data_IF_111516824003
#
_entry.id   IF_111516824003
#
_cell.length_a   1.000
_cell.length_b   1.000
_cell.length_c   1.000
_cell.angle_alpha   90.00
_cell.angle_beta   90.00
_cell.angle_gamma   90.00
#
_symmetry.space_group_name_H-M   'P 1'
#
loop_
_entity.id
_entity.type
_entity.pdbx_description
1 polymer ?
#
# COMPACT_ATOMS: atom_id res chain seq x y z
N UNK A 1 31.33 17.93 -2.25
CA UNK A 1 30.60 16.69 -4.09
C UNK A 1 29.09 17.09 -3.68
N UNK A 2 28.82 17.39 -4.90
CA UNK A 2 27.21 17.88 -4.71
C UNK A 2 26.64 16.42 -5.14
N UNK A 3 26.39 16.05 -4.16
CA UNK A 3 25.27 14.61 -4.22
C UNK A 3 24.37 14.86 -5.46
N UNK A 4 24.09 13.85 -6.77
CA UNK A 4 23.27 13.99 -7.77
C UNK A 4 21.89 13.93 -7.19
N UNK A 5 20.81 14.19 -7.76
CA UNK A 5 19.28 14.18 -7.46
C UNK A 5 18.98 12.76 -6.86
N UNK A 6 19.44 11.40 -7.99
CA UNK A 6 19.23 10.21 -6.91
C UNK A 6 19.49 9.35 -5.81
N UNK A 7 21.17 10.37 -5.44
CA UNK A 7 21.66 10.22 -4.03
C UNK A 7 20.42 11.14 -3.04
N UNK A 8 20.25 12.47 -3.38
CA UNK A 8 19.54 13.19 -2.33
C UNK A 8 18.08 12.54 -2.12
N UNK A 9 17.15 11.76 -3.37
CA UNK A 9 16.22 11.15 -3.57
C UNK A 9 16.34 10.16 -2.35
N UNK A 10 17.08 8.71 -2.65
CA UNK A 10 17.09 7.98 -1.62
C UNK A 10 17.46 8.46 -0.18
N UNK A 11 17.91 9.36 -0.17
CA UNK A 11 18.39 9.67 1.44
C UNK A 11 17.08 10.49 1.75
N UNK A 12 16.32 11.13 1.17
CA UNK A 12 15.10 11.71 2.11
C UNK A 12 14.19 10.37 2.06
N UNK A 13 14.49 9.24 0.91
CA UNK A 13 12.72 8.14 1.44
C UNK A 13 13.99 7.24 2.43
N UNK A 14 15.09 7.47 3.15
CA UNK A 14 15.71 6.69 3.94
C UNK A 14 15.00 7.00 5.72
N UNK A 15 14.58 8.56 5.04
CA UNK A 15 13.53 8.41 6.29
C UNK A 15 12.04 7.47 6.60
N UNK A 16 11.63 7.27 5.65
CA UNK A 16 10.20 6.40 5.87
C UNK A 16 10.60 5.01 5.95
N UNK A 17 10.03 4.55 6.76
CA UNK A 17 10.04 2.92 7.16
C UNK A 17 8.82 2.03 6.67
N UNK A 18 9.11 0.99 6.00
CA UNK A 18 8.11 0.34 5.83
C UNK A 18 8.17 -1.03 6.69
N UNK A 19 6.93 -1.88 6.37
CA UNK A 19 6.64 -3.40 6.78
C UNK A 19 5.82 -3.85 5.86
N UNK A 20 6.37 -4.50 4.60
CA UNK A 20 5.63 -5.36 3.56
C UNK A 20 5.38 -6.90 4.06
N UNK A 21 4.18 -7.33 3.86
CA UNK A 21 4.04 -8.73 4.56
C UNK A 21 3.00 -9.61 3.04
N UNK A 22 3.35 -10.81 2.69
CA UNK A 22 3.09 -11.55 2.36
C UNK A 22 1.73 -12.55 2.69
N UNK A 23 0.52 -12.45 2.68
CA UNK A 23 -0.36 -13.53 3.25
C UNK A 23 -0.94 -14.59 2.32
N UNK A 24 -0.71 -15.68 2.53
CA UNK A 24 -0.96 -17.33 1.84
C UNK A 24 -2.37 -17.24 2.32
N UNK A 25 -3.47 -17.43 1.35
CA UNK A 25 -5.06 -17.39 1.71
C UNK A 25 -5.49 -18.59 0.64
N UNK A 26 -6.28 -19.45 1.93
CA UNK A 26 -7.14 -20.02 1.29
C UNK A 26 -8.61 -19.98 0.84
N UNK A 27 -9.19 -19.61 -0.11
CA UNK A 27 -10.44 -19.07 -0.18
C UNK A 27 -11.52 -19.91 -0.77
N UNK A 28 -12.08 -21.03 -0.33
CA UNK A 28 -12.86 -21.97 -1.25
C UNK A 28 -14.17 -21.33 -1.52
N UNK A 29 -14.07 -21.55 -2.92
CA UNK A 29 -15.64 -20.91 -3.31
C UNK A 29 -15.98 -19.29 -3.73
N UNK A 30 -14.87 -18.50 -3.08
CA UNK A 30 -14.71 -16.94 -3.54
C UNK A 30 -13.67 -16.65 -3.98
N UNK A 31 -14.19 -15.53 -4.83
CA UNK A 31 -12.77 -14.90 -5.68
C UNK A 31 -12.35 -13.82 -4.50
N UNK A 32 -11.25 -14.04 -3.88
CA UNK A 32 -11.12 -12.94 -2.71
C UNK A 32 -10.66 -11.13 -3.34
N UNK A 33 -11.25 -10.71 -3.81
CA UNK A 33 -10.51 -9.33 -4.25
C UNK A 33 -10.28 -8.71 -3.14
N UNK A 34 -8.85 -7.59 -3.24
CA UNK A 34 -8.47 -6.73 -2.25
C UNK A 34 -9.94 -5.55 -1.98
N UNK A 35 -10.66 -5.07 -2.47
CA UNK A 35 -11.54 -4.47 -1.66
C UNK A 35 -12.69 -5.68 -1.00
N UNK A 36 -12.45 -6.35 -1.01
CA UNK A 36 -13.05 -7.21 -0.17
C UNK A 36 -12.79 -7.71 1.66
N UNK A 37 -11.36 -7.99 0.86
CA UNK A 37 -10.18 -8.51 1.96
C UNK A 37 -9.89 -7.10 2.93
N UNK A 38 -9.96 -6.07 2.46
CA UNK A 38 -9.62 -4.65 3.05
C UNK A 38 -11.25 -4.32 4.02
N UNK A 39 -11.95 -4.68 3.71
CA UNK A 39 -13.48 -4.38 4.28
C UNK A 39 -13.26 -5.27 5.88
N UNK A 40 -13.32 -5.96 5.55
CA UNK A 40 -13.16 -7.16 6.36
C UNK A 40 -11.91 -7.16 7.64
N UNK A 41 -10.92 -6.74 7.34
CA UNK A 41 -9.72 -6.29 7.83
C UNK A 41 -9.91 -5.04 8.51
N UNK A 42 -10.40 -4.19 8.24
CA UNK A 42 -10.41 -2.84 8.60
C UNK A 42 -11.88 -3.04 9.64
N UNK A 43 -12.62 -3.73 9.60
CA UNK A 43 -13.81 -4.23 10.33
C UNK A 43 -13.06 -4.74 11.52
N UNK A 44 -12.46 -5.91 11.32
CA UNK A 44 -11.81 -6.47 12.47
C UNK A 44 -10.63 -5.91 13.68
N UNK A 45 -9.84 -4.89 12.44
CA UNK A 45 -8.87 -4.01 13.29
C UNK A 45 -9.84 -3.02 14.23
N UNK A 46 -10.78 -2.76 13.62
CA UNK A 46 -12.00 -1.79 14.17
C UNK A 46 -12.43 -2.33 15.60
N UNK A 47 -13.08 -3.34 15.63
CA UNK A 47 -13.53 -4.12 17.10
C UNK A 47 -12.05 -4.37 17.51
N UNK A 48 -10.97 -4.89 17.28
CA UNK A 48 -9.81 -5.12 18.47
C UNK A 48 -8.80 -4.22 18.63
N UNK A 49 -8.84 -2.72 18.16
CA UNK A 49 -7.63 -2.07 18.63
C UNK A 49 -7.96 -0.56 17.37
N UNK A 50 -9.00 0.09 18.16
CA UNK A 50 -9.23 1.22 17.42
C UNK A 50 -8.87 2.10 17.29
N UNK A 51 -7.35 2.23 17.79
CA UNK A 51 -5.96 2.86 18.31
C UNK A 51 -5.24 2.57 16.88
N UNK A 52 -5.48 1.52 16.65
CA UNK A 52 -4.44 1.11 15.63
C UNK A 52 -5.17 1.30 14.32
N UNK A 53 -6.28 1.20 14.33
CA UNK A 53 -7.41 1.39 13.23
C UNK A 53 -7.17 2.76 13.15
N UNK A 54 -7.14 3.98 13.56
CA UNK A 54 -7.41 5.45 13.25
C UNK A 54 -5.87 5.45 12.72
N UNK A 55 -5.24 5.32 13.16
CA UNK A 55 -3.03 5.45 12.84
C UNK A 55 -3.18 4.58 11.39
N UNK A 56 -3.78 3.71 11.11
CA UNK A 56 -3.42 2.91 10.03
C UNK A 56 -4.41 3.43 9.09
N UNK A 57 -5.32 3.21 8.92
CA UNK A 57 -6.91 3.51 8.57
C UNK A 57 -7.23 4.75 7.93
N UNK A 58 -6.48 6.15 8.74
CA UNK A 58 -6.49 7.36 9.03
C UNK A 58 -7.95 8.25 9.46
N UNK A 59 -8.13 9.16 9.56
CA UNK A 59 -9.44 9.83 10.55
C UNK A 59 -10.46 10.30 9.49
N UNK A 60 -10.10 9.87 8.21
CA UNK A 60 -11.29 10.18 7.16
C UNK A 60 -12.53 8.73 7.16
N UNK A 61 -11.91 7.71 8.05
CA UNK A 61 -12.68 6.97 8.16
C UNK A 61 -13.56 6.62 8.98
N UNK A 62 -13.08 7.69 10.02
CA UNK A 62 -14.19 7.87 11.55
C UNK A 62 -15.64 8.43 11.50
N UNK A 63 -15.25 9.98 10.41
CA UNK A 63 -16.61 10.58 9.85
C UNK A 63 -17.18 9.39 9.29
N UNK A 64 -17.75 8.63 8.75
CA UNK A 64 -18.25 7.14 8.25
C UNK A 64 -18.52 6.66 9.27
N UNK A 65 -19.30 6.80 10.74
CA UNK A 65 -20.41 5.87 11.64
C UNK A 65 -20.22 4.07 11.29
N UNK A 66 -19.62 3.46 11.96
CA UNK A 66 -19.90 2.30 12.33
C UNK A 66 -20.97 1.58 11.38
N UNK A 67 -21.12 0.48 10.69
CA UNK A 67 -21.90 -0.29 9.78
C UNK A 67 -22.87 -0.34 10.78
N UNK A 68 -24.26 0.13 9.96
CA UNK A 68 -25.19 -0.58 10.59
C UNK A 68 -25.40 -1.58 11.03
N UNK A 69 -25.35 -2.33 12.49
CA UNK A 69 -25.58 -3.07 13.22
C UNK A 69 -26.66 -3.70 12.34
N UNK A 70 -27.12 -4.95 12.17
CA UNK A 70 -28.18 -5.81 11.63
C UNK A 70 -28.17 -6.21 13.01
N UNK A 71 -28.73 -6.21 13.72
CA UNK A 71 -29.10 -7.08 15.20
C UNK A 71 -29.84 -8.00 14.74
N UNK A 72 -28.75 -9.19 14.29
CA UNK A 72 -29.33 -10.79 14.53
C UNK A 72 -28.44 -10.97 16.13
N UNK A 73 -29.69 -11.20 16.60
CA UNK A 73 -29.03 -11.42 18.48
C UNK A 73 -28.63 -13.13 18.18
N UNK A 74 -27.39 -13.67 18.03
CA UNK A 74 -27.05 -14.08 17.98
C UNK A 74 -26.98 -14.53 19.62
N UNK A 75 -27.55 -15.25 20.81
CA UNK A 75 -26.86 -15.24 21.92
C UNK A 75 -25.55 -15.95 22.24
N UNK A 76 -24.90 -15.44 22.96
CA UNK A 76 -23.65 -15.81 23.50
C UNK A 76 -23.92 -16.69 24.54
N UNK A 77 -23.23 -17.69 24.54
CA UNK A 77 -23.02 -18.67 25.59
C UNK A 77 -22.10 -17.64 26.61
N UNK A 78 -22.21 -18.28 27.69
CA UNK A 78 -21.87 -17.29 28.93
C UNK A 78 -20.75 -18.63 29.57
N UNK A 79 -19.16 -17.77 28.79
CA UNK A 79 -17.88 -17.85 29.30
C UNK A 79 -17.42 -17.10 30.13
N UNK A 80 -17.72 -17.82 31.43
CA UNK A 80 -16.95 -17.64 32.65
C UNK A 80 -15.29 -17.80 32.44
N UNK A 81 -14.80 -16.80 32.58
CA UNK A 81 -13.90 -15.88 32.81
C UNK A 81 -13.03 -14.97 32.17
N UNK A 82 -13.10 -13.88 33.00
CA UNK A 82 -12.00 -12.54 32.39
C UNK A 82 -12.33 -11.62 33.74
N UNK A 83 -11.84 -12.00 35.00
CA UNK A 83 -11.77 -10.64 35.99
C UNK A 83 -10.15 -10.32 35.91
N UNK A 84 -9.10 -10.56 35.79
CA UNK A 84 -8.21 -10.47 35.86
C UNK A 84 -7.33 -9.54 34.96
N UNK A 85 -7.60 -9.18 34.19
CA UNK A 85 -7.33 -7.88 32.66
C UNK A 85 -7.64 -6.69 33.03
N UNK A 86 -8.82 -6.44 33.43
CA UNK A 86 -9.60 -4.90 33.96
C UNK A 86 -8.34 -4.34 35.06
N UNK A 87 -8.07 -5.41 35.89
CA UNK A 87 -7.35 -4.45 36.89
C UNK A 87 -5.85 -4.38 36.76
N UNK A 88 -5.26 -5.12 35.87
CA UNK A 88 -3.84 -4.58 34.85
C UNK A 88 -4.30 -3.47 33.88
N UNK A 89 -5.25 -3.24 33.28
CA UNK A 89 -4.87 -1.97 32.40
C UNK A 89 -5.64 -1.01 33.22
N UNK A 90 -5.96 -0.63 34.57
CA UNK A 90 -6.17 0.50 35.40
C UNK A 90 -4.95 0.99 35.85
N UNK A 91 -3.77 0.32 36.03
CA UNK A 91 -2.87 0.54 36.86
C UNK A 91 -1.57 1.02 35.96
N UNK A 92 -1.96 0.89 34.46
CA UNK A 92 -0.94 1.39 33.79
C UNK A 92 -0.95 2.78 33.28
N UNK A 93 -2.21 3.58 33.03
CA UNK A 93 -2.83 4.65 33.21
C UNK A 93 -2.46 5.87 33.76
N UNK A 94 -1.82 5.50 34.78
CA UNK A 94 -1.57 6.78 35.50
C UNK A 94 -0.40 7.18 35.45
N UNK A 95 0.26 7.70 34.32
CA UNK A 95 1.62 8.68 34.46
C UNK A 95 2.19 8.78 32.99
N UNK A 96 1.45 8.26 31.95
CA UNK A 96 2.25 8.57 30.76
C UNK A 96 1.35 10.40 30.24
N UNK A 97 1.91 11.40 29.48
CA UNK A 97 1.63 12.31 29.18
C UNK A 97 0.96 11.96 27.98
N UNK A 98 -0.04 12.75 27.99
CA UNK A 98 -0.92 12.74 26.53
C UNK A 98 -0.25 13.31 25.30
N UNK A 99 -0.17 11.83 24.76
CA UNK A 99 0.78 12.33 23.17
C UNK A 99 0.28 13.53 22.49
N UNK A 100 1.09 14.60 21.90
CA UNK A 100 0.76 15.74 21.00
C UNK A 100 -0.22 15.47 20.26
N UNK A 101 -1.26 16.22 20.31
CA UNK A 101 -1.84 16.54 19.68
C UNK A 101 -1.95 16.60 18.24
N UNK A 102 -2.17 15.77 17.22
CA UNK A 102 -1.70 15.87 15.96
C UNK A 102 -2.75 16.74 15.03
N UNK A 103 -2.11 18.23 14.51
CA UNK A 103 -3.11 19.31 14.37
C UNK A 103 -3.40 18.94 12.85
N UNK A 104 -4.45 18.32 12.46
CA UNK A 104 -5.00 18.30 11.53
C UNK A 104 -5.15 19.30 9.88
N UNK A 105 -4.34 19.22 9.29
CA UNK A 105 -3.97 20.40 8.62
C UNK A 105 -3.71 19.59 7.51
N UNK A 106 -4.86 18.71 6.78
CA UNK A 106 -4.15 17.65 5.31
C UNK A 106 -4.72 16.55 5.82
N UNK A 107 -5.35 16.20 4.90
CA UNK A 107 -5.96 14.76 4.62
C UNK A 107 -4.87 13.74 4.99
N UNK A 108 -4.69 13.25 6.33
CA UNK A 108 -3.62 12.04 6.96
C UNK A 108 -3.31 10.94 5.86
N UNK A 109 -2.46 10.70 4.98
CA UNK A 109 -2.71 9.31 4.21
C UNK A 109 -2.85 7.96 4.74
N UNK A 110 -3.58 7.18 4.44
CA UNK A 110 -3.90 5.77 5.33
C UNK A 110 -2.17 4.92 5.21
N UNK A 111 -1.87 4.37 6.74
CA UNK A 111 -0.75 3.97 6.78
C UNK A 111 0.01 2.73 6.26
N UNK A 112 -1.36 2.58 5.11
CA UNK A 112 -1.07 0.95 4.14
C UNK A 112 -1.16 1.22 2.66
N UNK A 113 -0.81 0.14 2.22
CA UNK A 113 -0.90 -0.59 0.78
C UNK A 113 -1.44 -1.72 1.17
N UNK A 114 -2.70 -2.28 -0.10
CA UNK A 114 -2.83 -3.69 0.12
C UNK A 114 -3.06 -3.78 -1.58
N UNK A 115 -2.57 -5.19 -2.00
CA UNK A 115 -2.34 -5.52 -3.62
C UNK A 115 -2.61 -6.97 -3.22
N UNK A 116 -2.75 -7.51 -4.59
CA UNK A 116 -2.40 -8.50 -4.68
C UNK A 116 -1.36 -9.00 -4.97
N UNK A 117 -0.84 -10.14 -4.76
CA UNK A 117 1.05 -10.83 -4.44
C UNK A 117 0.91 -10.96 -6.09
N UNK A 118 2.43 -11.07 -6.87
CA UNK A 118 2.49 -11.75 -7.79
C UNK A 118 1.73 -13.23 -7.97
N UNK A 119 1.64 -13.54 -8.77
CA UNK A 119 1.23 -15.40 -9.01
C UNK A 119 2.61 -15.78 -8.88
N UNK A 120 2.46 -16.97 -8.20
CA UNK A 120 3.59 -17.51 -7.63
C UNK A 120 2.59 -18.95 -7.78
N UNK A 121 3.48 -19.87 -8.44
CA UNK A 121 3.22 -21.31 -9.23
C UNK A 121 2.63 -22.38 -8.10
N UNK A 122 3.31 -22.38 -6.64
CA UNK A 122 3.25 -22.91 -5.54
C UNK A 122 1.97 -22.75 -4.42
N UNK A 123 1.74 -21.26 -4.80
CA UNK A 123 0.96 -20.59 -3.54
C UNK A 123 -0.44 -20.40 -4.37
N UNK A 124 -1.56 -20.46 -3.37
CA UNK A 124 -2.79 -20.67 -3.73
C UNK A 124 -2.70 -18.28 -3.41
N UNK A 125 -4.13 -18.35 -3.80
CA UNK A 125 -4.10 -16.49 -4.26
C UNK A 125 -3.90 -15.47 -2.50
N UNK A 126 -2.74 -15.25 -2.78
CA UNK A 126 -2.21 -14.61 -2.16
C UNK A 126 -2.28 -12.85 -2.20
N UNK A 127 -1.80 -12.31 -0.61
CA UNK A 127 -2.20 -10.87 -0.89
C UNK A 127 -1.22 -10.47 -0.17
N UNK A 128 -0.75 -9.07 -0.88
CA UNK A 128 -0.14 -8.50 0.18
C UNK A 128 -0.72 -7.02 0.88
N UNK A 129 0.22 -6.98 1.90
CA UNK A 129 -0.06 -5.50 2.56
C UNK A 129 1.26 -4.71 3.15
N UNK A 130 1.62 -3.65 2.71
CA UNK A 130 2.87 -2.60 2.67
C UNK A 130 2.41 -1.84 4.37
N UNK A 131 2.52 -1.52 5.58
CA UNK A 131 2.80 -0.52 6.53
C UNK A 131 3.71 0.12 6.41
N UNK A 132 3.17 1.44 6.33
CA UNK A 132 4.15 2.71 5.78
C UNK A 132 4.23 3.75 7.18
N UNK A 133 5.12 4.15 7.48
CA UNK A 133 5.89 5.11 8.81
C UNK A 133 5.12 4.70 9.94
N UNK A 134 4.23 5.50 10.75
CA UNK A 134 3.69 5.23 11.87
C UNK A 134 2.88 3.60 11.95
N UNK A 135 2.35 3.49 11.40
CA UNK A 135 1.59 2.42 10.74
C UNK A 135 2.34 0.99 11.20
N UNK A 136 3.56 1.15 10.75
CA UNK A 136 4.63 -0.08 11.56
C UNK A 136 5.04 -0.80 12.68
N UNK A 137 4.58 0.31 14.01
CA UNK A 137 4.60 0.42 14.78
C UNK A 137 3.36 -1.28 15.34
N UNK A 138 2.42 -0.79 14.48
CA UNK A 138 0.81 -1.98 14.78
C UNK A 138 0.97 -3.00 13.78
N UNK A 139 1.93 -3.75 13.51
CA UNK A 139 2.00 -4.72 12.64
C UNK A 139 1.41 -5.95 13.85
N UNK A 140 1.77 -5.78 14.68
CA UNK A 140 0.91 -6.77 15.41
C UNK A 140 -0.55 -7.01 15.80
N UNK A 141 -1.10 -6.05 15.88
CA UNK A 141 -2.84 -6.24 16.14
C UNK A 141 -2.92 -6.19 14.72
N UNK A 142 -2.71 -5.74 13.44
CA UNK A 142 -2.96 -5.52 12.06
C UNK A 142 -2.96 -7.70 12.07
N UNK A 143 -1.79 -8.08 12.25
CA UNK A 143 -1.45 -9.53 12.15
C UNK A 143 -3.08 -10.49 12.78
N UNK A 144 -3.25 -10.01 14.01
CA UNK A 144 -4.14 -10.91 14.81
C UNK A 144 -5.61 -9.70 13.87
N UNK A 145 -5.56 -9.20 13.57
CA UNK A 145 -6.99 -8.36 13.26
C UNK A 145 -6.91 -9.35 11.66
N UNK A 146 -6.44 -9.88 10.88
CA UNK A 146 -6.60 -11.07 10.23
C UNK A 146 -6.97 -12.56 10.56
N UNK A 147 -6.72 -13.22 11.28
CA UNK A 147 -7.15 -14.28 12.09
C UNK A 147 -8.41 -13.60 12.39
N UNK A 148 -8.90 -12.59 13.19
CA UNK A 148 -10.68 -12.09 13.32
C UNK A 148 -10.93 -12.60 12.18
N UNK A 149 -10.90 -11.34 11.20
CA UNK A 149 -11.36 -11.48 9.90
C UNK A 149 -11.68 -12.76 9.01
N UNK A 150 -10.50 -13.18 9.15
CA UNK A 150 -11.10 -14.94 8.28
C UNK A 150 -11.90 -15.78 9.23
N UNK A 151 -12.03 -15.30 10.47
CA UNK A 151 -13.68 -15.87 10.62
C UNK A 151 -15.25 -14.89 10.25
N UNK A 152 -14.58 -14.06 9.90
CA UNK A 152 -16.23 -12.69 9.57
C UNK A 152 -16.36 -13.30 8.41
N UNK A 153 -15.80 -13.66 7.67
CA UNK A 153 -15.38 -14.37 6.14
C UNK A 153 -16.11 -13.21 5.35
N UNK A 154 -15.70 -13.71 3.77
CA UNK A 154 -15.93 -12.15 2.41
C UNK A 154 -17.20 -12.83 1.88
N UNK A 155 -17.23 -11.86 1.19
CA UNK A 155 -18.41 -11.62 0.40
C UNK A 155 -20.19 -11.66 1.28
N UNK A 156 -21.31 -11.58 0.32
CA UNK A 156 -22.54 -11.27 0.91
C UNK A 156 -22.95 -12.75 1.73
N UNK A 157 -22.04 -14.13 1.66
CA UNK A 157 -22.92 -15.21 1.95
C UNK A 157 -21.78 -15.27 3.04
N UNK A 158 -20.71 -14.36 3.71
CA UNK A 158 -19.64 -14.31 4.77
C UNK A 158 -18.82 -15.79 4.61
N UNK A 159 -18.51 -16.28 3.57
CA UNK A 159 -17.54 -17.72 3.49
C UNK A 159 -15.85 -17.08 4.14
N UNK A 160 -15.86 -18.31 5.21
CA UNK A 160 -14.81 -17.77 5.87
C UNK A 160 -13.39 -18.64 5.24
N UNK A 161 -12.59 -17.95 5.19
CA UNK A 161 -11.30 -18.16 4.52
C UNK A 161 -10.25 -18.96 5.41
N UNK A 162 -8.97 -19.29 5.17
CA UNK A 162 -8.04 -19.51 5.89
C UNK A 162 -6.86 -18.60 5.56
N UNK A 163 -6.24 -18.58 6.68
CA UNK A 163 -4.71 -17.82 6.33
C UNK A 163 -3.74 -19.35 6.33
N UNK A 164 -2.36 -19.46 5.31
CA UNK A 164 -1.79 -20.62 5.33
C UNK A 164 -0.24 -20.25 6.39
N UNK A 165 -0.38 -18.92 5.86
CA UNK A 165 1.17 -18.01 6.19
C UNK A 165 1.16 -16.57 5.90
N UNK A 166 1.94 -15.99 6.99
CA UNK A 166 2.06 -14.47 6.91
C UNK A 166 3.69 -14.24 6.91
N UNK A 167 4.01 -14.19 5.54
CA UNK A 167 5.99 -13.85 5.43
C UNK A 167 6.08 -12.40 4.87
N UNK A 168 6.76 -11.95 5.40
CA UNK A 168 8.06 -10.76 5.32
C UNK A 168 8.43 -10.73 4.13
N UNK A 169 8.74 -9.50 3.66
CA UNK A 169 8.97 -8.99 2.75
C UNK A 169 10.27 -8.32 2.75
N UNK A 170 11.63 -8.70 2.13
CA UNK A 170 12.77 -7.61 2.09
C UNK A 170 12.28 -6.41 1.09
N UNK A 171 13.45 -5.43 0.87
CA UNK A 171 13.34 -4.70 -0.19
C UNK A 171 13.54 -5.45 -1.20
N UNK A 172 13.89 -6.34 -1.71
CA UNK A 172 14.35 -7.11 -2.92
C UNK A 172 13.10 -8.48 -3.19
N UNK A 173 12.31 -7.73 -2.39
CA UNK A 173 10.89 -8.57 -2.54
C UNK A 173 10.96 -10.04 -2.58
N UNK A 174 12.09 -10.31 -1.94
CA UNK A 174 12.30 -11.99 -1.00
C UNK A 174 10.84 -12.22 0.54
N UNK A 175 10.79 -12.99 -0.11
CA UNK A 175 9.50 -13.96 1.48
C UNK A 175 10.56 -14.21 2.26
N UNK A 176 10.48 -13.54 3.67
CA UNK A 176 11.24 -14.49 4.92
C UNK A 176 9.97 -14.56 5.77
N UNK A 177 10.39 -15.34 6.84
CA UNK A 177 9.59 -15.40 8.18
C UNK A 177 9.47 -14.20 8.83
N UNK A 178 11.39 -13.53 9.18
CA UNK A 178 10.70 -13.12 10.28
C UNK A 178 10.85 -11.59 9.68
N UNK A 179 9.86 -10.02 10.12
CA UNK A 179 9.78 -9.10 10.22
C UNK A 179 10.85 -8.49 10.94
N UNK A 180 11.49 -7.44 9.52
CA UNK A 180 12.31 -6.32 10.15
C UNK A 180 11.56 -5.51 8.99
N UNK A 181 11.31 -4.17 9.30
CA UNK A 181 11.02 -2.81 8.83
C UNK A 181 12.32 -2.49 8.31
N UNK A 182 12.34 -1.86 7.31
CA UNK A 182 13.45 -0.97 6.42
C UNK A 182 12.68 0.18 5.54
N UNK A 183 13.74 0.80 5.06
CA UNK A 183 13.12 2.23 4.22
C UNK A 183 13.29 2.26 2.56
N UNK A 184 12.22 3.00 2.68
CA UNK A 184 11.98 3.08 1.04
C UNK A 184 12.87 3.70 0.47
N UNK A 185 14.61 4.39 1.20
CA UNK A 185 15.29 4.43 0.20
C UNK A 185 16.45 3.33 0.01
N UNK A 186 16.07 1.92 0.57
CA UNK A 186 16.59 0.73 0.44
C UNK A 186 15.88 -0.60 -0.68
N UNK A 187 14.48 0.59 -1.16
CA UNK A 187 13.46 -0.27 -2.42
C UNK A 187 14.91 -0.30 -3.97
N UNK A 188 14.42 -1.55 -4.15
CA UNK A 188 15.67 -1.74 -5.48
C UNK A 188 14.85 -2.02 -6.11
N UNK A 189 15.04 -0.90 -7.69
CA UNK A 189 14.47 -1.42 -9.11
C UNK A 189 14.96 -2.58 -9.55
N UNK A 190 13.57 -3.64 -9.96
CA UNK A 190 13.70 -5.10 -10.01
C UNK A 190 12.58 -5.09 -11.22
N UNK A 191 12.97 -6.03 -11.99
CA UNK A 191 11.57 -6.78 -12.97
C UNK A 191 10.59 -7.24 -11.94
N UNK A 192 9.68 -7.24 -12.40
CA UNK A 192 8.49 -8.26 -11.89
C UNK A 192 8.78 -9.66 -11.79
N UNK A 193 8.99 -9.78 -13.54
CA UNK A 193 9.35 -11.40 -13.87
C UNK A 193 10.38 -12.38 -12.71
N UNK A 194 11.33 -11.87 -12.21
CA UNK A 194 12.27 -12.47 -11.88
C UNK A 194 12.33 -12.70 -10.74
N UNK A 195 10.33 -12.75 -9.96
CA UNK A 195 10.48 -13.37 -8.73
C UNK A 195 9.63 -14.79 -8.64
N UNK A 196 9.82 -15.29 -10.05
CA UNK A 196 9.38 -16.93 -10.30
C UNK A 196 10.34 -17.92 -10.57
N UNK A 197 11.71 -17.24 -10.77
CA UNK A 197 12.83 -18.19 -11.43
C UNK A 197 13.85 -18.34 -10.41
N UNK A 198 13.36 -17.95 -8.81
CA UNK A 198 14.13 -18.55 -7.65
C UNK A 198 15.81 -17.69 -7.86
N UNK A 199 16.32 -17.44 -9.04
CA UNK A 199 17.57 -16.15 -8.99
C UNK A 199 17.46 -15.15 -8.26
N UNK A 200 18.76 -14.84 -7.21
CA UNK A 200 18.54 -13.84 -6.89
C UNK A 200 18.65 -12.14 -8.27
N UNK A 201 17.56 -11.70 -7.97
CA UNK A 201 17.15 -10.49 -9.33
C UNK A 201 18.19 -9.67 -8.76
N UNK A 202 18.97 -9.48 -10.26
CA UNK A 202 19.82 -8.26 -10.10
C UNK A 202 18.85 -6.84 -9.79
N UNK A 203 19.69 -5.87 -9.04
CA UNK A 203 18.79 -4.08 -8.98
C UNK A 203 19.15 -3.77 -10.57
N UNK A 204 18.13 -3.22 -11.85
CA UNK A 204 18.76 -2.94 -12.75
C UNK A 204 19.47 -1.24 -12.66
N UNK A 205 20.40 -1.35 -13.25
CA UNK A 205 21.30 -0.23 -13.38
C UNK A 205 20.09 1.20 -14.02
N UNK A 206 20.64 2.49 -13.50
CA UNK A 206 19.72 3.51 -13.61
C UNK A 206 19.59 3.68 -15.22
N UNK A 207 20.33 3.31 -16.46
CA UNK A 207 20.52 3.28 -18.13
C UNK A 207 19.72 1.93 -18.12
N UNK A 208 19.04 1.05 -17.35
CA UNK A 208 18.40 0.00 -18.26
C UNK A 208 17.29 0.06 -18.86
N UNK A 209 17.27 0.10 -19.90
CA UNK A 209 16.28 0.15 -20.39
C UNK A 209 14.96 -0.73 -19.80
N UNK A 210 13.69 -0.21 -19.73
CA UNK A 210 12.50 -1.11 -18.80
C UNK A 210 11.33 -0.13 -19.33
N UNK A 211 10.26 -1.20 -18.51
CA UNK A 211 8.69 -0.33 -18.47
C UNK A 211 8.48 -0.11 -17.42
N UNK A 212 7.00 0.62 -17.46
CA UNK A 212 6.60 0.95 -16.01
C UNK A 212 5.43 0.26 -16.13
N UNK A 213 4.70 -0.70 -15.78
CA UNK A 213 3.50 -1.53 -15.76
C UNK A 213 2.07 -1.57 -15.14
N UNK A 214 1.36 -1.29 -15.47
CA UNK A 214 0.38 -0.68 -14.81
C UNK A 214 -0.71 -2.10 -14.10
N UNK A 215 -0.69 -3.12 -13.77
CA UNK A 215 -1.65 -4.31 -13.79
C UNK A 215 -2.87 -3.92 -13.04
N UNK A 216 -3.12 -2.99 -12.32
CA UNK A 216 -3.99 -2.54 -11.38
C UNK A 216 -4.31 -1.33 -11.97
N UNK A 217 -5.39 -0.84 -12.67
CA UNK A 217 -5.93 0.84 -12.35
C UNK A 217 -5.27 1.98 -11.93
N UNK A 218 -4.64 2.63 -12.86
CA UNK A 218 -4.08 3.28 -12.42
C UNK A 218 -5.12 5.06 -12.64
N UNK A 219 -5.30 5.63 -11.37
CA UNK A 219 -6.44 6.62 -11.60
C UNK A 219 -5.51 7.92 -10.91
N UNK A 220 -4.94 9.08 -11.97
CA UNK A 220 -4.40 9.97 -11.68
C UNK A 220 -5.25 11.08 -12.25
N UNK A 221 -5.88 12.25 -11.55
CA UNK A 221 -6.50 13.23 -11.28
C UNK A 221 -5.96 14.66 -11.99
N UNK A 222 -6.39 15.26 -12.75
CA UNK A 222 -6.08 17.03 -13.16
C UNK A 222 -7.19 17.65 -13.04
N UNK A 223 -7.24 18.31 -12.01
CA UNK A 223 -8.98 19.62 -12.26
C UNK A 223 -10.47 18.60 -12.45
N UNK A 224 -9.94 17.53 -11.29
CA UNK A 224 -11.87 16.48 -11.26
C UNK A 224 -11.36 15.46 -12.52
N UNK A 225 -10.72 15.63 -13.69
CA UNK A 225 -10.67 14.58 -14.62
C UNK A 225 -9.53 13.71 -15.06
N UNK A 226 -10.10 12.60 -15.55
CA UNK A 226 -8.78 11.23 -15.40
C UNK A 226 -8.15 11.63 -16.35
N UNK A 227 -6.69 11.58 -16.00
CA UNK A 227 -5.60 11.57 -17.04
C UNK A 227 -5.53 10.23 -17.37
N UNK A 228 -5.94 9.93 -19.03
CA UNK A 228 -6.50 8.74 -19.76
C UNK A 228 -4.71 8.45 -20.64
N UNK A 229 -3.55 9.39 -20.82
CA UNK A 229 -2.57 9.02 -21.52
C UNK A 229 -1.57 9.09 -20.12
N UNK A 230 -1.34 8.99 -19.45
CA UNK A 230 -0.11 9.57 -18.27
C UNK A 230 1.32 9.62 -19.09
N UNK A 231 1.96 10.85 -18.57
CA UNK A 231 3.37 10.53 -18.87
C UNK A 231 4.09 10.48 -17.98
N UNK A 232 5.34 10.28 -18.04
CA UNK A 232 6.60 10.25 -16.97
C UNK A 232 6.36 11.00 -16.09
N UNK A 233 6.31 12.62 -16.55
CA UNK A 233 6.12 13.61 -15.42
C UNK A 233 4.87 13.29 -14.87
N UNK A 234 3.38 13.12 -14.99
CA UNK A 234 2.52 12.77 -14.01
C UNK A 234 2.52 11.58 -13.33
N UNK A 235 3.26 11.20 -13.90
CA UNK A 235 3.91 9.37 -12.45
C UNK A 235 4.55 10.03 -11.24
N UNK A 236 5.53 10.61 -12.19
CA UNK A 236 6.70 11.73 -10.84
C UNK A 236 5.91 12.32 -10.32
N UNK A 237 5.16 13.35 -10.47
CA UNK A 237 3.88 14.10 -9.79
C UNK A 237 3.15 13.17 -8.76
N UNK A 238 2.61 12.53 -9.10
CA UNK A 238 1.83 11.17 -8.15
C UNK A 238 2.57 10.81 -7.02
N UNK A 239 4.17 10.35 -7.23
CA UNK A 239 4.73 9.29 -6.84
C UNK A 239 5.62 10.37 -5.64
N UNK A 240 5.84 11.72 -5.91
CA UNK A 240 5.84 13.31 -5.01
C UNK A 240 5.51 13.67 -4.15
N UNK A 241 3.96 13.18 -4.75
CA UNK A 241 2.58 13.37 -3.69
C UNK A 241 2.84 12.21 -2.49
N UNK A 242 2.92 11.40 -3.16
CA UNK A 242 2.74 9.88 -2.16
C UNK A 242 3.77 10.24 -1.25
N UNK A 243 4.50 10.25 -1.49
CA UNK A 243 6.10 10.16 -0.59
C UNK A 243 5.80 11.37 0.40
N UNK A 244 5.65 12.74 -0.30
CA UNK A 244 5.60 13.55 0.75
C UNK A 244 4.49 13.77 2.06
N UNK A 245 3.34 12.74 1.73
CA UNK A 245 2.34 12.67 2.68
C UNK A 245 2.84 11.72 4.20
N UNK A 246 4.17 10.68 3.52
CA UNK A 246 4.62 9.77 4.97
C UNK A 246 5.80 10.70 5.48
N UNK A 247 6.34 11.55 4.98
CA UNK A 247 7.25 12.42 5.01
C UNK A 247 7.25 13.12 6.48
N UNK A 248 8.10 13.02 7.75
CA UNK A 248 8.30 14.16 9.05
C UNK A 248 7.96 15.46 8.63
N UNK A 249 6.89 16.50 9.52
CA UNK A 249 6.54 17.36 8.94
C UNK A 249 8.55 18.46 8.62
N UNK A 250 8.93 17.97 9.04
CA UNK A 250 10.56 19.23 9.05
C UNK A 250 11.00 19.08 8.02
N UNK A 251 11.04 17.83 7.01
CA UNK A 251 11.31 17.67 5.82
C UNK A 251 10.67 17.58 4.53
N UNK A 252 9.46 18.03 4.63
CA UNK A 252 8.35 18.42 3.47
C UNK A 252 8.92 19.70 2.73
N UNK A 253 9.19 20.54 2.74
CA UNK A 253 9.49 21.82 2.28
C UNK A 253 10.86 21.50 1.66
N UNK A 254 11.94 20.64 2.04
CA UNK A 254 12.75 20.48 1.51
C UNK A 254 12.25 19.46 0.56
N UNK A 255 11.85 18.25 0.62
CA UNK A 255 11.33 17.36 -0.71
C UNK A 255 10.63 18.10 -1.73
N UNK A 256 9.60 19.13 -1.18
CA UNK A 256 9.36 20.38 -2.34
C UNK A 256 10.37 20.43 -3.23
N UNK A 257 11.49 21.12 -2.92
CA UNK A 257 12.64 21.56 -4.41
C UNK A 257 13.24 20.08 -4.81
N UNK A 258 13.26 19.23 -3.67
CA UNK A 258 13.69 17.84 -4.37
C UNK A 258 12.49 17.29 -5.14
N UNK A 259 11.49 17.46 -5.37
CA UNK A 259 10.29 17.49 -6.26
C UNK A 259 9.97 17.91 -7.50
N UNK A 260 10.38 19.12 -7.13
CA UNK A 260 10.99 20.51 -8.57
C UNK A 260 11.52 19.53 -9.59
N UNK A 261 12.86 19.04 -9.05
CA UNK A 261 14.21 18.71 -9.88
C UNK A 261 13.72 16.97 -10.16
N UNK A 262 13.16 16.73 -9.57
CA UNK A 262 12.18 15.30 -10.23
C UNK A 262 11.57 15.48 -11.70
N UNK A 263 10.67 16.24 -11.15
CA UNK A 263 9.73 16.81 -12.27
C UNK A 263 10.44 17.58 -13.47
N UNK A 264 11.76 18.04 -13.62
CA UNK A 264 12.42 18.57 -14.45
C UNK A 264 13.16 17.49 -15.03
N UNK A 265 13.93 16.55 -14.13
CA UNK A 265 14.44 15.15 -14.93
C UNK A 265 13.93 14.19 -15.55
N UNK A 266 12.32 14.25 -14.48
CA UNK A 266 11.03 13.23 -15.59
C UNK A 266 10.49 13.77 -17.10
N UNK A 267 10.68 15.38 -17.14
CA UNK A 267 11.16 16.10 -18.87
C UNK A 267 11.81 15.67 -19.46
N UNK A 268 13.15 15.82 -18.73
CA UNK A 268 14.34 15.55 -19.84
C UNK A 268 14.27 14.23 -20.12
N UNK A 269 14.06 12.83 -19.18
CA UNK A 269 13.75 11.73 -19.13
C UNK A 269 13.28 11.27 -20.54
N UNK A 270 13.76 10.40 -21.42
CA UNK A 270 12.90 9.91 -22.57
C UNK A 270 12.12 8.81 -22.23
N UNK A 271 11.15 9.11 -22.75
CA UNK A 271 9.79 8.02 -22.79
C UNK A 271 9.17 7.96 -23.79
N UNK A 272 8.46 6.21 -23.96
CA UNK A 272 7.62 6.69 -25.07
C UNK A 272 6.17 6.89 -24.87
N UNK A 273 5.60 6.80 -25.57
CA UNK A 273 3.67 7.35 -25.02
C UNK A 273 2.80 6.46 -24.82
N UNK A 274 2.20 6.55 -23.48
CA UNK A 274 1.39 5.48 -23.32
C UNK A 274 0.48 4.90 -24.13
N UNK A 275 0.91 3.45 -23.52
CA UNK A 275 0.19 2.63 -24.47
C UNK A 275 -0.62 1.85 -23.59
N UNK A 276 -2.00 1.47 -23.43
CA UNK A 276 -2.84 1.09 -22.36
C UNK A 276 -4.48 1.67 -23.02
N UNK A 277 -5.18 1.12 -21.72
CA UNK A 277 -6.68 1.75 -21.98
C UNK A 277 -7.19 1.96 -20.79
N UNK A 278 -8.09 2.69 -20.90
CA UNK A 278 -9.02 3.30 -19.78
C UNK A 278 -9.92 1.77 -19.17
N UNK A 279 -9.92 1.66 -17.97
CA UNK A 279 -11.28 0.60 -17.61
C UNK A 279 -11.85 1.44 -16.24
N UNK A 280 -13.56 1.09 -16.67
CA UNK A 280 -14.15 1.37 -15.51
C UNK A 280 -14.70 0.36 -14.91
N UNK A 281 -13.92 0.32 -13.84
CA UNK A 281 -14.41 -0.82 -12.46
C UNK A 281 -15.49 -0.06 -11.69
N UNK A 282 -16.51 -1.08 -11.90
CA UNK A 282 -17.30 -0.58 -10.83
C UNK A 282 -17.75 -1.28 -9.32
N UNK A 283 -18.12 -0.82 -8.38
CA UNK A 283 -17.89 -1.60 -7.20
C UNK A 283 -19.35 -1.31 -6.42
N UNK A 284 -19.83 -2.31 -5.96
CA UNK A 284 -20.95 -1.81 -4.63
C UNK A 284 -20.37 -1.30 -3.47
N UNK A 285 -20.48 -0.57 -2.63
CA UNK A 285 -20.12 -0.23 -1.34
C UNK A 285 -21.09 -0.11 -0.83
N UNK A 286 -21.18 -2.06 0.16
CA UNK A 286 -22.45 -1.97 1.53
C UNK A 286 -22.09 -0.80 2.33
N UNK A 287 -21.33 -0.35 2.51
CA UNK A 287 -20.97 0.68 3.71
C UNK A 287 -21.93 1.94 3.34
N UNK A 288 -22.19 2.63 1.51
CA UNK A 288 -22.86 3.44 0.69
C UNK A 288 -24.05 3.37 0.73
N UNK A 289 -24.37 1.92 0.12
CA UNK A 289 -25.37 1.29 -0.09
C UNK A 289 -25.47 2.12 -1.68
N UNK A 290 -24.45 2.50 -2.43
CA UNK A 290 -23.96 3.42 -3.86
C UNK A 290 -22.83 2.23 -4.63
N UNK A 291 -23.04 2.47 -5.88
CA UNK A 291 -21.96 1.64 -6.52
C UNK A 291 -20.66 3.00 -6.86
N UNK A 292 -19.47 2.67 -6.57
CA UNK A 292 -18.65 3.49 -6.85
C UNK A 292 -17.54 3.10 -7.92
N UNK A 293 -17.86 4.16 -8.84
CA UNK A 293 -17.26 3.87 -10.19
C UNK A 293 -15.45 4.24 -9.65
N UNK A 294 -14.85 3.50 -9.86
CA UNK A 294 -13.30 3.15 -9.86
C UNK A 294 -13.02 3.27 -11.48
N UNK A 295 -12.90 4.33 -12.12
CA UNK A 295 -12.40 4.81 -13.25
C UNK A 295 -11.02 4.76 -13.23
N UNK A 296 -10.13 4.29 -14.33
CA UNK A 296 -8.95 4.17 -13.96
C UNK A 296 -8.49 3.69 -15.83
N UNK A 297 -7.04 3.80 -15.40
CA UNK A 297 -6.08 3.60 -16.94
C UNK A 297 -5.41 2.51 -16.52
N UNK A 298 -5.17 1.09 -17.61
CA UNK A 298 -4.15 0.00 -17.05
C UNK A 298 -3.14 0.28 -18.59
N UNK A 299 -2.05 -0.04 -18.73
CA UNK A 299 -0.77 -0.22 -19.31
C UNK A 299 -0.02 0.24 -19.16
N UNK A 300 0.94 0.74 -20.07
CA UNK A 300 2.60 0.83 -19.35
C UNK A 300 3.06 1.91 -20.08
N UNK A 301 4.00 2.28 -19.37
CA UNK A 301 4.89 3.73 -20.74
C UNK A 301 6.48 2.93 -20.53
N UNK A 302 7.12 3.07 -21.16
CA UNK A 302 8.36 2.53 -21.57
C UNK A 302 9.46 4.06 -21.52
N UNK A 303 10.46 3.41 -20.71
CA UNK A 303 11.69 3.95 -20.20
C UNK A 303 13.30 3.72 -21.92
N UNK A 304 13.47 3.75 -22.57
CA UNK A 304 14.58 3.37 -23.40
C UNK A 304 15.75 3.47 -22.92
N UNK A 305 15.74 4.28 -22.02
CA UNK A 305 17.10 4.55 -21.71
C UNK A 305 17.38 4.76 -20.04
N UNK A 306 16.30 4.24 -19.41
CA UNK A 306 15.77 3.68 -18.01
C UNK A 306 15.33 5.04 -17.39
N UNK A 307 15.30 5.08 -15.99
CA UNK A 307 14.91 5.91 -15.39
C UNK A 307 16.00 7.12 -14.65
N UNK A 308 17.13 6.64 -15.42
CA UNK A 308 18.19 7.58 -14.94
C UNK A 308 18.40 7.94 -13.02
N UNK A 309 18.60 9.44 -13.15
CA UNK A 309 17.98 9.92 -11.54
C UNK A 309 16.53 9.40 -10.95
N UNK A 310 15.82 9.31 -11.31
CA UNK A 310 14.54 9.28 -11.20
C UNK A 310 14.10 7.59 -10.27
N UNK A 311 15.36 6.52 -10.84
CA UNK A 311 15.41 5.57 -10.07
C UNK A 311 14.78 5.27 -8.56
N UNK A 312 15.59 5.77 -7.43
CA UNK A 312 14.73 5.79 -6.34
C UNK A 312 13.52 5.91 -5.75
N UNK A 313 12.83 7.24 -6.75
CA UNK A 313 11.10 7.95 -6.57
C UNK A 313 10.44 6.43 -7.17
N UNK A 314 10.88 6.33 -8.19
CA UNK A 314 10.06 4.77 -9.03
C UNK A 314 10.22 3.52 -7.93
N UNK A 315 11.09 3.36 -7.97
CA UNK A 315 11.39 1.91 -6.78
C UNK A 315 10.59 2.20 -5.68
N UNK A 316 10.78 3.19 -4.76
CA UNK A 316 9.54 3.44 -3.65
C UNK A 316 8.29 3.51 -4.06
N UNK A 317 8.11 4.29 -5.31
CA UNK A 317 6.91 3.51 -6.09
C UNK A 317 5.86 2.49 -5.98
N UNK A 318 7.10 1.52 -6.85
CA UNK A 318 6.43 -0.05 -6.39
C UNK A 318 5.94 -0.21 -5.34
N UNK A 319 6.29 -0.07 -4.05
CA UNK A 319 5.73 -0.39 -2.83
C UNK A 319 4.51 0.69 -2.25
N UNK A 320 4.62 2.17 -2.56
CA UNK A 320 3.56 3.09 -2.30
C UNK A 320 2.26 3.14 -3.01
N UNK A 321 2.53 2.58 -4.35
CA UNK A 321 1.67 2.64 -5.75
C UNK A 321 1.30 4.66 -5.88
N UNK A 322 0.86 4.74 -6.85
CA UNK A 322 0.96 5.99 -6.99
C UNK A 322 -0.92 6.30 -7.93
N UNK A 323 -1.11 7.67 -7.48
CA UNK A 323 -2.45 7.93 -7.72
C UNK A 323 -4.00 7.47 -6.85
N UNK A 324 -4.85 7.88 -6.86
CA UNK A 324 -6.18 7.37 -6.06
C UNK A 324 -6.28 5.99 -6.04
N UNK A 325 -6.84 5.77 -5.13
CA UNK A 325 -7.43 4.32 -4.48
C UNK A 325 -6.58 3.42 -4.23
N UNK A 326 -5.03 3.92 -3.91
CA UNK A 326 -4.12 3.03 -3.58
C UNK A 326 -4.57 1.50 -2.15
N UNK A 327 -5.25 2.36 -1.46
CA UNK A 327 -5.82 1.37 -0.12
C UNK A 327 -6.53 0.05 -0.87
N UNK A 328 -7.14 0.57 -1.98
CA UNK A 328 -8.02 -0.29 -2.59
C UNK A 328 -7.15 -1.64 -3.63
N UNK A 329 -6.07 -1.49 -3.77
CA UNK A 329 -4.94 -1.97 -4.50
C UNK A 329 -4.74 -1.04 -6.11
N UNK A 330 -5.57 0.01 -6.47
CA UNK A 330 -5.35 0.63 -7.64
C UNK A 330 -3.54 1.44 -7.64
N UNK A 331 -3.39 1.58 -8.71
CA UNK A 331 -1.66 2.16 -9.30
C UNK A 331 -0.66 1.41 -8.81
N UNK A 332 -0.81 -0.24 -8.72
CA UNK A 332 -0.13 -1.14 -8.46
C UNK A 332 0.98 -0.60 -9.73
N UNK A 333 2.25 -0.27 -9.83
CA UNK A 333 3.12 -0.33 -10.75
C UNK A 333 4.40 -1.51 -10.62
N UNK A 334 4.60 -1.49 -11.85
CA UNK A 334 5.56 -3.17 -11.73
C UNK A 334 7.02 -2.52 -12.85
N UNK A 335 7.55 -3.31 -12.37
CA UNK A 335 8.60 -2.90 -13.41
C UNK A 335 9.12 -3.67 -14.69
N UNK A 336 9.31 -3.95 -15.08
CA UNK A 336 9.13 -4.80 -16.26
C UNK A 336 10.75 -4.53 -17.27
N UNK A 337 11.61 -5.89 -17.42
CA UNK A 337 12.68 -5.73 -18.42
C UNK A 337 12.54 -5.79 -19.59
N UNK A 338 13.06 -4.51 -20.61
CA UNK A 338 12.87 -4.81 -21.94
C UNK A 338 13.95 -4.86 -23.12
N UNK A 339 15.06 -5.46 -22.13
CA UNK A 339 16.35 -5.63 -23.23
C UNK A 339 16.20 -6.68 -24.04
N UNK A 340 15.11 -7.30 -23.64
CA UNK A 340 15.57 -8.87 -24.35
C UNK A 340 14.22 -8.52 -25.68
N UNK A 341 13.75 -7.58 -25.81
CA UNK A 341 12.76 -7.61 -26.85
C UNK A 341 12.70 -6.61 -28.42
#
# INVERSE_FOLDING_TARGET
>A
MNENLGGRLSAALNTIHILPRRMLLDTPGVLATVPMLRGVWGAALHDLDPLAYAVVFGPNDESRGPPARHSTSIRRPPHRAGLALADVMAATQAGQPAPPAIHAGGTAAAGYVLRPAPPDPEFAPAVEWILIGEAVRHDFPLCRAWDVASGMGLGPERRRFHIRRILALQSDGQAVDQARPWTLGAARWRPASTASTGGAARDLAPDHPCRLAFPSPLRLMQQGRLIERPTLADLVVAACRRVKAYLPLAERDRWDDLSRQALEAARATPAKAWRGNRLDLRRYSGRQHAELELRGVAGYLELPRGPGELRPLLAAATWLHVGKGTVMGLGQMNVEDTSNG
#
